data_IF_199857641406
#
_entry.id   IF_199857641406
#
_cell.length_a   1.000
_cell.length_b   1.000
_cell.length_c   1.000
_cell.angle_alpha   90.00
_cell.angle_beta   90.00
_cell.angle_gamma   90.00
#
_symmetry.space_group_name_H-M   'P 1'
#
loop_
_entity.id
_entity.type
_entity.pdbx_description
1 polymer ?
#
# COMPACT_ATOMS: atom_id res chain seq x y z
N UNK A 1 2.71 -25.10 11.23
CA UNK A 1 1.90 -24.50 10.48
C UNK A 1 2.43 -23.06 10.56
N UNK A 2 3.20 -22.25 9.32
CA UNK A 2 3.66 -20.87 9.61
C UNK A 2 2.79 -20.15 9.77
N UNK A 3 2.59 -19.05 10.48
CA UNK A 3 1.57 -18.10 10.94
C UNK A 3 1.58 -17.40 9.57
N UNK A 4 1.06 -16.08 9.61
CA UNK A 4 0.83 -15.18 8.28
C UNK A 4 1.64 -14.57 8.25
N UNK A 5 2.53 -13.80 9.43
CA UNK A 5 3.94 -12.96 9.74
C UNK A 5 4.60 -14.01 9.70
N UNK A 6 4.80 -15.35 9.66
CA UNK A 6 6.01 -15.79 9.30
C UNK A 6 6.17 -15.98 8.11
N UNK A 7 5.11 -16.12 7.29
CA UNK A 7 5.38 -15.95 5.57
C UNK A 7 5.56 -14.51 5.18
N UNK A 8 5.04 -13.51 5.22
CA UNK A 8 5.82 -12.12 5.16
C UNK A 8 6.84 -11.94 5.59
N UNK A 9 7.52 -12.42 6.83
CA UNK A 9 8.62 -11.95 6.77
C UNK A 9 9.85 -13.37 5.70
N UNK A 10 9.16 -14.19 5.41
CA UNK A 10 10.00 -14.87 4.57
C UNK A 10 10.17 -14.37 3.67
N UNK A 11 8.94 -13.74 2.46
CA UNK A 11 8.76 -12.93 1.34
C UNK A 11 9.67 -12.02 1.52
N UNK A 12 9.85 -11.16 2.51
CA UNK A 12 10.90 -9.78 2.87
C UNK A 12 11.81 -10.15 2.86
N UNK A 13 12.41 -11.47 3.59
CA UNK A 13 14.37 -12.09 3.46
C UNK A 13 14.10 -12.25 1.57
N UNK A 14 13.03 -12.72 1.03
CA UNK A 14 13.74 -13.41 -0.39
C UNK A 14 13.72 -11.96 -0.84
N UNK A 15 12.90 -11.16 -0.76
CA UNK A 15 12.90 -9.72 -1.38
C UNK A 15 14.77 -9.02 -1.56
N UNK A 16 14.79 -9.13 -0.09
CA UNK A 16 16.29 -8.53 0.44
C UNK A 16 17.32 -9.03 -0.02
N UNK A 17 16.99 -10.49 -0.22
CA UNK A 17 18.34 -10.93 -0.83
C UNK A 17 18.36 -10.78 -2.19
N UNK A 18 17.28 -10.55 -3.17
CA UNK A 18 17.27 -10.33 -4.82
C UNK A 18 18.05 -9.01 -4.46
N UNK A 19 17.50 -7.68 -3.86
CA UNK A 19 17.89 -6.33 -4.22
C UNK A 19 19.38 -5.95 -3.20
N UNK A 20 20.20 -7.11 -2.59
CA UNK A 20 21.23 -7.07 -1.96
C UNK A 20 22.08 -7.94 -3.57
N UNK A 21 21.66 -8.34 -3.75
CA UNK A 21 22.31 -9.15 -4.97
C UNK A 21 22.50 -8.49 -6.25
N UNK A 22 21.25 -7.48 -6.55
CA UNK A 22 21.39 -6.62 -7.78
C UNK A 22 21.95 -5.56 -7.46
N UNK A 23 22.46 -5.32 -6.02
CA UNK A 23 22.97 -4.32 -6.33
C UNK A 23 24.62 -4.47 -6.05
N UNK A 24 24.73 -5.69 -5.94
CA UNK A 24 26.40 -5.66 -5.92
C UNK A 24 26.54 -6.19 -7.21
N UNK A 25 26.04 -5.86 -7.98
CA UNK A 25 26.33 -6.06 -9.90
C UNK A 25 26.39 -4.60 -10.04
N UNK A 26 27.55 -4.98 -11.63
CA UNK A 26 28.20 -3.78 -12.43
C UNK A 26 27.37 -3.14 -12.61
N UNK A 27 27.51 -1.31 -12.21
CA UNK A 27 26.88 -0.58 -12.77
C UNK A 27 26.91 -0.44 -14.62
N UNK A 28 25.06 -0.67 -15.22
CA UNK A 28 25.63 -0.96 -16.06
C UNK A 28 23.80 -0.36 -16.82
N UNK A 29 23.53 -0.32 -18.22
CA UNK A 29 22.20 -0.31 -18.27
C UNK A 29 21.22 -1.05 -18.33
N UNK A 30 21.88 -2.11 -17.95
CA UNK A 30 21.04 -3.65 -17.84
C UNK A 30 20.55 -3.35 -16.30
N UNK A 31 21.46 -2.96 -15.58
CA UNK A 31 21.28 -2.66 -14.14
C UNK A 31 20.44 -1.90 -13.62
N UNK A 32 20.45 -0.66 -14.19
CA UNK A 32 19.36 0.47 -14.36
C UNK A 32 18.18 -0.13 -14.69
N UNK A 33 17.97 -1.14 -16.01
CA UNK A 33 16.17 -1.28 -15.82
C UNK A 33 16.00 -2.10 -15.07
N UNK A 34 16.69 -3.13 -15.07
CA UNK A 34 16.45 -3.84 -13.39
C UNK A 34 15.85 -3.39 -12.53
N UNK A 35 16.59 -2.66 -11.77
CA UNK A 35 16.55 -1.69 -10.72
C UNK A 35 15.08 -0.72 -11.13
N UNK A 36 14.68 -0.23 -12.21
CA UNK A 36 13.60 0.47 -12.68
C UNK A 36 12.55 -0.42 -12.69
N UNK A 37 12.71 -1.60 -13.02
CA UNK A 37 11.37 -2.49 -13.09
C UNK A 37 10.88 -2.94 -11.79
N UNK A 38 11.98 -3.17 -10.80
CA UNK A 38 12.19 -3.56 -9.83
C UNK A 38 11.18 -2.39 -8.61
N UNK A 39 11.57 -1.13 -8.86
CA UNK A 39 11.09 -0.28 -7.99
C UNK A 39 9.57 -0.29 -8.58
N UNK A 40 8.90 -0.17 -10.04
CA UNK A 40 7.87 -0.32 -10.20
C UNK A 40 7.45 -1.38 -9.60
N UNK A 41 7.68 -2.81 -9.79
CA UNK A 41 6.72 -3.95 -9.41
C UNK A 41 6.69 -3.61 -7.81
N UNK A 42 7.64 -3.10 -7.27
CA UNK A 42 7.51 -3.12 -5.53
C UNK A 42 6.26 -2.06 -5.12
N UNK A 43 6.18 -0.94 -5.98
CA UNK A 43 5.27 -0.06 -6.19
C UNK A 43 3.78 -0.72 -6.26
N UNK A 44 3.52 -1.38 -6.85
CA UNK A 44 2.62 -1.80 -7.59
C UNK A 44 2.15 -2.65 -6.41
N UNK A 45 3.20 -4.10 -5.76
CA UNK A 45 2.47 -4.69 -4.46
C UNK A 45 2.30 -4.36 -3.56
N UNK A 46 2.88 -2.37 -3.15
CA UNK A 46 2.77 -2.41 -1.57
C UNK A 46 1.44 -1.77 -1.92
N UNK A 47 1.09 -1.08 -3.06
CA UNK A 47 -0.65 -0.52 -3.19
C UNK A 47 -1.52 -1.61 -2.81
N UNK A 48 -1.14 -2.94 -3.53
CA UNK A 48 -1.92 -4.26 -3.37
C UNK A 48 -2.12 -4.56 -1.99
N UNK A 49 -0.60 -4.38 -1.15
CA UNK A 49 -0.90 -4.83 -0.14
C UNK A 49 -1.37 -3.44 0.58
N UNK A 50 -1.29 -2.56 0.51
CA UNK A 50 -2.28 -1.62 1.29
C UNK A 50 -3.93 -1.36 0.63
N UNK A 51 -4.00 -1.99 -0.16
CA UNK A 51 -5.82 -2.22 -0.52
C UNK A 51 -6.19 -3.41 0.41
N UNK A 52 -5.68 -4.60 0.62
CA UNK A 52 -5.83 -5.76 1.43
C UNK A 52 -5.73 -5.67 2.98
N UNK A 53 -4.87 -4.69 3.03
CA UNK A 53 -4.99 -3.93 4.53
C UNK A 53 -6.35 -3.65 5.06
N UNK A 54 -7.35 -2.84 3.93
CA UNK A 54 -8.43 -2.30 4.41
C UNK A 54 -9.59 -2.89 4.02
N UNK A 55 -9.16 -4.09 2.93
CA UNK A 55 -10.35 -5.07 2.99
C UNK A 55 -10.64 -6.07 4.77
N UNK A 56 -9.53 -6.19 4.64
CA UNK A 56 -9.32 -7.01 6.03
C UNK A 56 -10.02 -6.14 6.84
N UNK A 57 -9.55 -5.02 7.03
CA UNK A 57 -10.72 -4.23 8.05
C UNK A 57 -11.71 -3.81 8.13
N UNK A 58 -11.80 -4.02 6.78
CA UNK A 58 -13.72 -3.58 6.39
C UNK A 58 -14.48 -4.83 6.78
N UNK A 59 -13.72 -5.88 6.27
CA UNK A 59 -14.37 -7.26 6.53
C UNK A 59 -14.46 -7.71 8.04
N UNK A 60 -13.57 -7.57 8.78
CA UNK A 60 -13.68 -7.83 10.36
C UNK A 60 -14.60 -6.91 10.53
N UNK A 61 -15.18 -5.69 10.43
CA UNK A 61 -15.83 -4.85 11.13
C UNK A 61 -17.30 -5.13 10.90
N UNK A 62 -17.37 -5.67 9.56
CA UNK A 62 -18.53 -6.17 9.36
C UNK A 62 -19.30 -7.70 9.77
N UNK A 63 -18.17 -8.42 9.75
CA UNK A 63 -18.27 -9.67 10.12
C UNK A 63 -18.91 -9.58 12.10
N UNK A 64 -18.27 -8.68 12.54
CA UNK A 64 -18.33 -8.38 13.98
C UNK A 64 -19.18 -7.73 13.96
N UNK A 65 -19.34 -6.85 13.15
CA UNK A 65 -20.14 -5.70 13.22
C UNK A 65 -19.47 -4.76 14.70
N UNK A 66 -18.40 -4.29 14.47
CA UNK A 66 -17.53 -3.65 15.76
C UNK A 66 -17.18 -2.03 15.31
N UNK A 67 -17.31 -1.22 16.17
CA UNK A 67 -17.11 -0.10 16.61
C UNK A 67 -16.05 0.68 16.40
N UNK A 68 -15.57 1.41 15.92
CA UNK A 68 -13.64 2.18 16.08
C UNK A 68 -13.43 1.46 16.79
N UNK A 69 -13.33 1.69 17.96
CA UNK A 69 -12.46 1.65 19.13
C UNK A 69 -12.20 -0.26 19.24
N UNK A 70 -13.05 -0.98 19.60
CA UNK A 70 -13.23 -2.22 19.48
C UNK A 70 -12.75 -2.86 18.18
N UNK A 71 -13.18 -2.31 17.28
CA UNK A 71 -12.33 -2.93 15.94
C UNK A 71 -10.60 -2.47 15.59
N UNK A 72 -10.10 -1.30 16.30
CA UNK A 72 -8.96 -1.25 16.39
C UNK A 72 -7.91 -2.02 17.40
N UNK A 73 -8.48 -2.09 18.31
CA UNK A 73 -7.96 -3.45 19.42
C UNK A 73 -8.15 -5.01 18.66
N UNK A 74 -9.17 -5.12 18.09
CA UNK A 74 -8.77 -6.31 17.26
C UNK A 74 -7.86 -6.41 16.44
N UNK A 75 -7.53 -5.26 15.65
CA UNK A 75 -6.17 -5.63 14.66
C UNK A 75 -4.95 -4.82 15.14
N UNK A 76 -5.08 -4.76 16.53
CA UNK A 76 -3.70 -4.05 17.35
C UNK A 76 -3.33 -2.70 16.72
N UNK A 77 -4.28 -2.07 16.89
CA UNK A 77 -3.39 -0.12 16.34
C UNK A 77 -4.59 0.64 16.87
N UNK A 78 -4.38 1.82 17.11
CA UNK A 78 -4.71 2.78 17.47
C UNK A 78 -5.75 3.19 16.87
N UNK A 79 -7.02 3.69 17.48
CA UNK A 79 -8.44 4.26 16.88
C UNK A 79 -7.96 5.53 16.06
N UNK A 80 -7.19 6.27 16.27
CA UNK A 80 -6.54 7.41 15.31
C UNK A 80 -5.38 6.75 13.73
N UNK A 81 -5.05 6.05 14.46
CA UNK A 81 -4.48 5.19 13.04
C UNK A 81 -5.75 4.61 12.12
N UNK A 82 -6.37 3.99 13.11
CA UNK A 82 -7.72 2.66 12.11
C UNK A 82 -8.39 3.70 10.97
N UNK A 83 -8.77 4.99 12.24
CA UNK A 83 -9.35 6.24 11.15
C UNK A 83 -8.82 6.60 10.03
N UNK A 84 -7.38 6.55 9.61
CA UNK A 84 -6.91 7.54 9.07
C UNK A 84 -6.55 6.14 7.73
N UNK A 85 -6.63 4.99 8.10
CA UNK A 85 -7.06 3.79 7.36
C UNK A 85 -8.21 3.94 6.59
N UNK A 86 -9.14 3.85 7.13
CA UNK A 86 -10.83 3.96 6.89
C UNK A 86 -10.45 5.57 5.68
N UNK A 87 -10.44 6.16 6.11
CA UNK A 87 -10.00 7.61 5.43
C UNK A 87 -9.37 7.41 3.99
N UNK A 88 -8.38 7.19 3.97
CA UNK A 88 -7.97 6.60 3.08
C UNK A 88 -8.62 6.02 1.52
N UNK A 89 -8.80 4.84 2.51
CA UNK A 89 -9.55 3.84 1.49
C UNK A 89 -10.96 4.84 0.98
N UNK A 90 -11.58 5.47 1.71
CA UNK A 90 -12.76 6.52 0.98
C UNK A 90 -12.10 7.42 0.09
N UNK A 91 -11.19 8.10 0.03
CA UNK A 91 -10.62 9.34 -0.54
C UNK A 91 -10.56 8.25 -1.64
N UNK A 92 -9.49 7.02 -1.92
CA UNK A 92 -9.43 6.16 -2.90
C UNK A 92 -10.55 6.29 -3.85
N UNK A 93 -10.96 5.53 -3.40
CA UNK A 93 -12.59 5.49 -3.63
C UNK A 93 -13.26 6.36 -4.99
N UNK A 94 -13.20 7.57 -4.10
CA UNK A 94 -13.71 8.95 -4.44
C UNK A 94 -13.00 9.60 -6.06
N UNK A 95 -11.76 9.44 -5.81
CA UNK A 95 -11.25 9.97 -6.91
C UNK A 95 -10.64 8.94 -8.05
N UNK A 96 -11.71 7.68 -7.96
CA UNK A 96 -11.50 6.59 -9.10
C UNK A 96 -11.71 8.01 -10.37
N UNK A 97 -11.27 7.66 -11.25
CA UNK A 97 -10.87 7.94 -12.34
C UNK A 97 -11.74 9.28 -13.11
N UNK A 98 -11.79 10.04 -12.74
CA UNK A 98 -12.45 11.12 -13.29
C UNK A 98 -11.37 11.87 -13.18
N UNK A 99 -11.84 11.86 -12.76
CA UNK A 99 -10.83 12.59 -12.33
C UNK A 99 -9.94 12.98 -12.93
N UNK A 100 -10.13 13.64 -12.79
CA UNK A 100 -9.08 14.08 -12.49
C UNK A 100 -8.64 15.09 -12.94
N UNK A 101 -8.77 14.72 -13.48
CA UNK A 101 -8.59 15.55 -13.06
C UNK A 101 -7.89 16.56 -12.89
N UNK A 102 -8.56 17.02 -12.89
CA UNK A 102 -8.23 17.57 -12.56
C UNK A 102 -7.84 18.81 -12.45
N UNK A 103 -8.47 18.60 -12.15
CA UNK A 103 -7.84 18.82 -11.70
C UNK A 103 -7.34 19.82 -11.25
N UNK A 104 -7.45 19.68 -11.84
CA UNK A 104 -6.78 20.34 -10.93
C UNK A 104 -6.72 21.09 -10.72
N UNK A 105 -6.72 21.35 -11.39
CA UNK A 105 -6.57 21.71 -10.90
C UNK A 105 -6.66 21.81 -10.52
N UNK A 106 -6.76 22.41 -10.70
CA UNK A 106 -6.27 22.25 -10.92
C UNK A 106 -6.01 22.76 -10.59
N UNK A 107 -6.59 22.68 -11.14
CA UNK A 107 -5.81 23.21 -11.15
C UNK A 107 -5.26 23.28 -10.98
N UNK A 108 -5.84 23.69 -11.00
CA UNK A 108 -5.17 23.75 -11.03
C UNK A 108 -5.00 24.34 -11.32
N UNK A 109 -5.41 24.17 -11.36
CA UNK A 109 -4.50 24.57 -11.26
C UNK A 109 -4.23 25.61 -11.26
N UNK A 110 -4.63 25.68 -11.67
CA UNK A 110 -4.13 25.86 -11.55
C UNK A 110 -4.25 25.92 -11.21
N UNK A 111 -4.38 26.32 -11.46
CA UNK A 111 -4.15 26.60 -11.44
C UNK A 111 -4.34 26.64 -11.51
N UNK A 112 -4.63 26.86 -11.94
CA UNK A 112 -4.28 26.86 -11.78
C UNK A 112 -4.00 26.83 -11.97
N UNK A 113 -4.13 26.99 -12.26
CA UNK A 113 -4.38 27.38 -12.35
C UNK A 113 -4.04 26.83 -11.96
#
# INVERSE_FOLDING_TARGET
>A
MASDDEDVTELLAVLRRGLDDLRSREDTPAKFKAASRLAEGLRQFSEEAAAMRRDVVTAIRENEKLKLRPLADRVGISTTRLHQLIKAGEKDQKETPDVRTDERDGGGLAGSG
#
